data_IF_669099868356
#
_entry.id   IF_669099868356
#
_cell.length_a   1.000
_cell.length_b   1.000
_cell.length_c   1.000
_cell.angle_alpha   90.00
_cell.angle_beta   90.00
_cell.angle_gamma   90.00
#
_symmetry.space_group_name_H-M   'P 1'
#
loop_
_entity.id
_entity.type
_entity.pdbx_description
1 polymer ?
#
# COMPACT_ATOMS: atom_id res chain seq x y z
N UNK A 1 45.20 66.50 63.76
CA UNK A 1 46.18 66.56 63.55
C UNK A 1 47.54 65.41 62.73
N UNK A 2 47.56 65.36 61.81
CA UNK A 2 48.85 64.98 61.16
C UNK A 2 49.42 63.25 61.66
N UNK A 3 49.36 61.81 61.28
CA UNK A 3 50.33 61.89 59.90
C UNK A 3 50.55 60.40 59.21
N UNK A 4 50.50 60.43 58.13
CA UNK A 4 50.75 59.54 57.17
C UNK A 4 51.99 58.25 57.93
N UNK A 5 51.31 57.14 57.46
CA UNK A 5 52.84 56.15 57.03
C UNK A 5 52.05 54.98 56.41
N UNK A 6 52.97 54.84 55.07
CA UNK A 6 53.05 53.93 54.11
C UNK A 6 54.04 52.79 54.29
N UNK A 7 53.83 51.64 54.08
CA UNK A 7 54.94 50.54 53.77
C UNK A 7 54.07 49.91 53.11
N UNK A 8 54.49 48.94 52.63
CA UNK A 8 55.35 48.93 51.04
C UNK A 8 55.16 47.33 51.26
N UNK A 9 54.70 46.60 49.92
CA UNK A 9 55.56 45.59 49.47
C UNK A 9 56.11 44.33 50.12
N UNK A 10 55.57 43.52 49.66
CA UNK A 10 56.29 42.22 49.01
C UNK A 10 55.49 40.78 48.48
N UNK A 11 55.49 41.32 47.11
CA UNK A 11 54.56 40.40 46.48
C UNK A 11 55.32 39.18 46.33
N UNK A 12 54.86 37.86 46.70
CA UNK A 12 54.89 36.60 46.47
C UNK A 12 54.33 36.11 45.64
N UNK A 13 55.13 35.74 44.55
CA UNK A 13 54.00 35.63 43.28
C UNK A 13 54.82 33.96 43.43
N UNK A 14 53.52 33.53 43.68
CA UNK A 14 53.19 31.65 43.37
C UNK A 14 52.34 31.80 42.23
N UNK A 15 53.26 31.32 41.02
CA UNK A 15 53.07 30.48 40.18
C UNK A 15 51.86 29.06 40.10
N UNK A 16 50.60 29.31 41.07
CA UNK A 16 50.17 28.29 40.41
C UNK A 16 49.81 27.68 39.10
N UNK A 17 50.67 27.01 38.51
CA UNK A 17 50.56 26.05 37.18
C UNK A 17 48.96 25.87 37.22
N UNK A 18 47.88 25.92 36.99
CA UNK A 18 47.02 25.50 36.72
C UNK A 18 46.58 24.76 35.26
N UNK A 19 47.54 23.47 34.80
CA UNK A 19 47.18 22.76 33.96
C UNK A 19 45.59 23.16 34.04
N UNK A 20 45.55 24.16 32.96
CA UNK A 20 44.01 23.95 32.32
C UNK A 20 43.97 22.89 31.41
N UNK A 21 43.14 21.61 32.15
CA UNK A 21 42.62 20.68 31.43
C UNK A 21 41.73 21.16 30.82
N UNK A 22 42.03 21.37 29.21
CA UNK A 22 41.35 21.67 28.20
C UNK A 22 40.54 20.21 28.18
N UNK A 23 39.10 20.49 29.21
CA UNK A 23 38.10 19.64 28.80
C UNK A 23 37.62 19.58 26.97
N UNK A 24 38.49 18.71 26.22
CA UNK A 24 38.13 18.67 24.96
C UNK A 24 36.39 17.66 25.15
N UNK A 25 35.51 18.57 24.94
CA UNK A 25 34.43 18.73 25.08
C UNK A 25 34.09 17.88 23.31
N UNK A 26 34.46 16.73 23.70
CA UNK A 26 34.32 15.96 22.57
C UNK A 26 32.72 15.90 22.01
N UNK A 27 32.30 16.51 21.20
CA UNK A 27 31.03 16.58 20.89
C UNK A 27 30.74 15.50 20.03
N UNK A 28 30.19 14.73 20.99
CA UNK A 28 29.30 13.17 20.76
C UNK A 28 28.55 13.87 19.57
N UNK A 29 28.81 13.41 18.20
CA UNK A 29 27.39 13.71 17.31
C UNK A 29 26.33 12.23 17.37
N UNK A 30 24.92 13.06 17.97
CA UNK A 30 24.15 12.33 17.84
C UNK A 30 23.86 11.89 16.88
N UNK A 31 23.32 10.97 16.78
CA UNK A 31 22.09 9.70 15.42
C UNK A 31 21.11 10.77 15.23
N UNK A 32 21.22 11.15 13.75
CA UNK A 32 19.82 11.75 13.15
C UNK A 32 19.51 11.23 12.02
N UNK A 33 18.08 11.60 11.94
CA UNK A 33 17.13 10.61 11.14
C UNK A 33 16.92 11.30 9.81
N UNK A 34 16.80 10.89 8.79
CA UNK A 34 15.79 10.76 8.24
C UNK A 34 14.92 10.14 7.56
N UNK A 35 13.72 10.67 6.41
CA UNK A 35 12.79 9.95 6.45
C UNK A 35 12.47 9.69 4.79
N UNK A 36 12.08 8.75 4.67
CA UNK A 36 11.73 8.48 2.86
C UNK A 36 10.79 7.48 2.68
N UNK A 37 9.85 7.55 2.09
CA UNK A 37 9.38 6.83 1.68
C UNK A 37 8.67 6.52 0.20
N UNK A 38 7.69 5.78 -0.30
CA UNK A 38 7.86 5.14 -1.49
C UNK A 38 6.95 6.71 -2.30
N UNK A 39 7.33 6.89 -3.55
CA UNK A 39 6.66 8.82 -3.49
C UNK A 39 5.21 8.74 -3.98
N UNK A 40 4.63 8.32 -3.87
CA UNK A 40 3.44 8.44 -4.33
C UNK A 40 2.04 7.86 -4.42
N UNK A 41 1.24 7.92 -2.83
CA UNK A 41 -0.05 6.97 -2.68
C UNK A 41 -0.86 8.21 -2.55
N UNK A 42 -2.25 8.10 -3.21
CA UNK A 42 -3.31 8.72 -3.14
C UNK A 42 -4.56 8.35 -2.54
N UNK A 43 -3.89 7.02 -1.47
CA UNK A 43 -5.03 6.84 -0.59
C UNK A 43 -4.78 7.46 0.72
N UNK A 44 -5.95 7.59 1.10
CA UNK A 44 -6.61 8.75 2.53
C UNK A 44 -5.34 8.24 3.31
N UNK A 45 -4.88 7.00 3.71
CA UNK A 45 -4.60 6.56 4.61
C UNK A 45 -3.34 5.84 4.66
N UNK A 46 -2.63 5.61 3.35
CA UNK A 46 -1.39 5.45 3.56
C UNK A 46 -0.01 6.37 2.99
N UNK A 47 0.99 5.72 3.68
CA UNK A 47 2.33 7.24 4.04
C UNK A 47 2.98 7.03 1.94
N UNK A 48 3.79 8.12 2.12
CA UNK A 48 4.27 8.21 1.01
C UNK A 48 5.03 9.25 1.44
N UNK A 49 6.05 10.15 0.52
CA UNK A 49 7.27 10.85 0.50
C UNK A 49 6.11 12.82 0.78
N UNK A 50 4.85 12.67 0.59
CA UNK A 50 3.94 13.80 0.73
C UNK A 50 2.99 13.44 2.14
N UNK A 51 3.44 13.14 2.52
CA UNK A 51 2.40 12.13 3.80
C UNK A 51 3.18 11.13 4.66
N UNK A 52 4.20 12.09 5.05
CA UNK A 52 5.06 11.03 6.15
C UNK A 52 4.74 10.43 7.45
N UNK A 53 4.67 9.23 8.33
CA UNK A 53 4.03 9.03 9.48
C UNK A 53 4.56 10.48 10.22
N UNK A 54 3.45 10.51 11.49
CA UNK A 54 4.05 11.42 12.58
C UNK A 54 4.85 10.61 13.40
N UNK A 55 5.21 9.46 13.58
CA UNK A 55 6.52 9.16 14.21
C UNK A 55 6.29 7.61 13.69
N UNK A 56 7.54 6.82 13.98
CA UNK A 56 8.03 5.53 13.87
C UNK A 56 8.65 5.18 15.09
N UNK A 57 8.87 4.02 15.23
CA UNK A 57 9.72 2.79 16.03
C UNK A 57 11.22 2.08 15.56
N UNK A 58 11.94 2.73 16.09
CA UNK A 58 13.42 1.79 15.47
C UNK A 58 13.89 1.08 16.35
N UNK A 59 14.38 0.13 15.99
CA UNK A 59 15.78 -1.00 17.19
C UNK A 59 17.16 -0.68 16.03
N UNK A 60 18.28 -0.86 16.43
CA UNK A 60 19.35 -1.04 15.87
C UNK A 60 20.02 -2.13 16.74
N UNK A 61 20.78 -2.88 15.77
CA UNK A 61 22.38 -3.68 16.12
C UNK A 61 23.76 -3.20 15.45
N UNK A 62 24.37 -3.42 16.95
CA UNK A 62 25.95 -3.56 16.05
C UNK A 62 26.26 -5.02 15.11
N UNK A 63 27.22 -4.19 14.37
CA UNK A 63 27.70 -5.65 13.39
C UNK A 63 28.10 -6.54 13.87
N UNK A 64 28.34 -7.14 15.38
CA UNK A 64 28.55 -8.11 15.68
C UNK A 64 27.12 -8.55 17.07
N UNK A 65 26.24 -8.07 16.74
CA UNK A 65 24.65 -8.84 16.80
C UNK A 65 23.95 -7.50 17.80
N UNK A 66 24.91 -7.18 18.71
CA UNK A 66 24.13 -6.99 20.44
C UNK A 66 23.40 -5.71 19.60
N UNK A 67 22.26 -5.90 20.51
CA UNK A 67 21.47 -4.85 20.64
C UNK A 67 21.73 -3.72 21.41
N UNK A 68 21.56 -1.98 20.09
CA UNK A 68 21.87 -1.03 21.08
C UNK A 68 21.00 0.27 20.95
N UNK A 69 19.56 -0.12 20.02
CA UNK A 69 18.12 0.78 19.93
C UNK A 69 17.24 -0.15 20.53
N UNK A 70 16.63 -0.14 21.28
CA UNK A 70 15.49 -0.76 21.42
C UNK A 70 13.91 0.10 21.45
N UNK A 71 13.85 -0.46 20.41
CA UNK A 71 12.12 0.52 20.08
C UNK A 71 11.99 1.64 20.96
N UNK A 72 12.97 2.94 20.45
CA UNK A 72 12.99 4.09 20.14
C UNK A 72 11.98 4.50 19.58
N UNK A 73 11.16 5.64 20.05
CA UNK A 73 10.03 6.35 19.37
C UNK A 73 10.67 7.35 18.90
N UNK A 74 11.22 7.36 17.43
CA UNK A 74 11.62 8.70 16.76
C UNK A 74 9.88 9.51 16.04
N UNK A 75 9.98 11.05 16.12
CA UNK A 75 8.64 11.52 15.77
C UNK A 75 9.09 12.99 15.22
N UNK A 76 8.66 13.14 13.97
CA UNK A 76 8.54 14.32 13.90
C UNK A 76 7.77 15.56 14.32
N UNK A 77 9.30 16.60 14.53
CA UNK A 77 8.88 17.90 15.23
C UNK A 77 9.57 19.10 14.36
N UNK A 78 8.46 19.86 13.77
CA UNK A 78 8.46 20.67 13.23
C UNK A 78 9.60 20.75 11.51
N UNK A 79 9.35 19.09 11.63
CA UNK A 79 9.92 18.72 10.30
C UNK A 79 11.32 18.16 10.53
N UNK A 80 11.78 18.09 11.80
CA UNK A 80 12.87 17.34 12.67
C UNK A 80 12.54 16.19 13.01
N UNK A 81 13.38 15.13 12.72
CA UNK A 81 13.10 13.81 13.20
C UNK A 81 13.59 13.56 14.55
N UNK A 82 12.88 13.53 16.05
CA UNK A 82 13.91 13.68 16.94
C UNK A 82 13.18 12.32 17.82
N UNK A 83 14.39 11.66 18.23
CA UNK A 83 14.56 10.93 19.15
C UNK A 83 13.49 11.24 20.74
N UNK A 84 12.40 10.78 20.89
CA UNK A 84 11.51 10.72 22.30
C UNK A 84 12.32 10.57 23.56
N UNK A 85 13.80 9.16 23.67
CA UNK A 85 13.91 8.33 24.46
C UNK A 85 15.07 8.99 25.20
N UNK A 86 15.35 10.11 24.33
CA UNK A 86 16.82 10.91 24.04
C UNK A 86 18.04 10.92 23.18
N UNK A 87 18.76 11.74 23.30
CA UNK A 87 19.65 11.40 22.19
C UNK A 87 20.80 10.13 22.23
N UNK A 88 20.54 9.30 21.10
CA UNK A 88 21.74 8.38 21.06
C UNK A 88 22.66 8.92 20.30
N UNK A 89 24.36 7.99 20.34
CA UNK A 89 25.06 8.72 20.11
C UNK A 89 25.88 7.20 18.96
N UNK A 90 26.82 7.40 18.13
CA UNK A 90 27.62 6.63 17.52
C UNK A 90 28.61 5.45 18.29
N UNK A 91 28.41 4.61 17.91
CA UNK A 91 29.46 3.32 18.51
C UNK A 91 30.97 4.22 17.46
N UNK A 92 32.02 4.08 18.28
CA UNK A 92 32.74 4.64 17.96
C UNK A 92 33.89 3.71 16.72
N UNK A 93 33.54 2.42 16.62
CA UNK A 93 34.09 1.47 15.95
C UNK A 93 33.27 0.55 15.37
N UNK A 94 32.11 0.82 15.96
CA UNK A 94 31.12 -0.36 15.20
C UNK A 94 30.04 0.27 14.02
N UNK A 95 29.75 -0.54 13.11
CA UNK A 95 28.82 0.09 12.42
C UNK A 95 27.22 -0.73 13.03
N UNK A 96 25.92 0.01 12.82
CA UNK A 96 25.21 -0.18 13.12
C UNK A 96 23.97 -0.36 11.94
N UNK A 97 22.63 -1.47 11.74
CA UNK A 97 22.06 -2.01 11.59
C UNK A 97 20.62 -1.24 12.10
N UNK A 98 19.92 -0.69 11.36
CA UNK A 98 18.88 -0.33 11.46
C UNK A 98 17.65 -0.89 10.94
N UNK A 99 16.09 -0.68 11.92
CA UNK A 99 15.01 -1.69 11.65
C UNK A 99 14.20 -0.60 12.14
N UNK A 100 13.15 -0.56 11.40
CA UNK A 100 11.91 0.63 11.53
C UNK A 100 10.73 0.36 10.82
N UNK A 101 9.68 0.53 11.64
CA UNK A 101 8.36 1.01 11.40
C UNK A 101 7.29 0.96 11.84
N UNK A 102 6.00 1.41 11.26
CA UNK A 102 4.93 2.09 11.85
C UNK A 102 4.11 1.06 11.38
N UNK A 103 3.19 1.27 12.80
CA UNK A 103 1.70 -0.11 12.82
C UNK A 103 1.51 -1.33 13.21
N UNK A 104 3.51 -1.55 13.26
CA UNK A 104 3.66 -2.95 13.92
C UNK A 104 3.78 -2.94 14.98
N UNK A 105 3.46 -2.25 16.23
CA UNK A 105 3.32 -2.59 17.21
C UNK A 105 2.00 -4.20 17.73
N UNK A 106 2.92 -4.62 18.72
CA UNK A 106 2.33 -5.74 19.15
C UNK A 106 2.45 -7.35 18.05
N UNK A 107 3.15 -6.94 17.32
CA UNK A 107 3.13 -8.04 16.15
C UNK A 107 5.11 -8.07 16.19
N UNK A 108 5.41 -6.87 16.22
CA UNK A 108 6.92 -6.56 15.82
C UNK A 108 8.02 -7.58 16.70
N UNK A 109 8.81 -8.24 16.27
CA UNK A 109 9.93 -9.41 16.81
C UNK A 109 10.78 -9.25 16.64
N UNK A 110 11.75 -9.02 17.03
CA UNK A 110 13.40 -8.52 17.18
C UNK A 110 14.36 -9.23 17.90
N UNK A 111 14.19 -10.57 17.43
CA UNK A 111 15.12 -11.77 18.15
C UNK A 111 16.40 -12.04 17.44
N UNK A 112 17.06 -13.04 17.37
CA UNK A 112 18.32 -13.56 17.38
C UNK A 112 18.68 -13.44 15.32
N UNK A 113 17.24 -13.58 14.48
CA UNK A 113 17.43 -13.90 13.34
C UNK A 113 16.67 -12.66 12.29
N UNK A 114 16.40 -12.20 11.47
CA UNK A 114 15.84 -11.47 10.72
C UNK A 114 14.34 -10.65 11.59
N UNK A 115 14.49 -9.78 11.93
CA UNK A 115 13.28 -9.06 12.25
C UNK A 115 11.83 -9.61 11.67
N UNK A 116 10.96 -9.64 12.40
CA UNK A 116 9.58 -10.40 12.34
C UNK A 116 8.30 -9.25 12.13
N UNK A 117 7.13 -9.25 11.52
CA UNK A 117 5.82 -9.03 12.14
C UNK A 117 4.87 -9.95 12.11
N UNK A 118 4.81 -10.40 13.31
CA UNK A 118 4.47 -12.31 13.60
C UNK A 118 3.02 -12.00 13.80
N UNK A 119 2.45 -13.29 13.39
CA UNK A 119 1.20 -13.06 13.94
C UNK A 119 0.21 -11.96 13.12
N UNK A 120 0.50 -10.73 12.27
CA UNK A 120 0.13 -9.82 11.91
C UNK A 120 -1.86 -10.49 11.52
N UNK A 121 -2.68 -9.53 12.12
CA UNK A 121 -3.51 -9.95 11.49
C UNK A 121 -4.87 -8.93 10.87
N UNK A 122 -4.95 -8.35 9.61
CA UNK A 122 -5.90 -7.68 8.66
C UNK A 122 -7.49 -7.43 9.81
N UNK A 123 -7.36 -6.01 9.71
CA UNK A 123 -8.90 -6.16 10.61
C UNK A 123 -10.29 -6.28 9.58
N UNK A 124 -10.74 -6.61 10.15
CA UNK A 124 -12.00 -7.48 9.62
C UNK A 124 -12.72 -5.70 9.37
N UNK A 125 -12.59 -4.70 9.88
CA UNK A 125 -13.32 -3.18 9.87
C UNK A 125 -12.55 -2.37 8.50
N UNK A 126 -12.74 -2.16 7.62
CA UNK A 126 -12.32 -1.86 6.63
C UNK A 126 -11.53 -0.49 7.13
N UNK A 127 -12.37 0.53 8.14
CA UNK A 127 -12.05 2.04 9.00
C UNK A 127 -10.95 1.75 9.80
N UNK A 128 -10.61 0.25 10.18
CA UNK A 128 -9.52 0.04 10.85
C UNK A 128 -8.36 -0.48 10.15
N UNK A 129 -8.28 -0.53 9.32
CA UNK A 129 -7.17 -1.03 8.08
C UNK A 129 -6.06 -0.32 8.46
N UNK A 130 -4.80 -0.67 8.85
CA UNK A 130 -3.70 0.46 8.73
C UNK A 130 -2.76 0.04 7.71
N UNK A 131 -2.08 0.84 7.17
CA UNK A 131 -1.11 0.70 6.21
C UNK A 131 0.33 0.05 7.36
N UNK A 132 0.55 -0.73 6.85
CA UNK A 132 1.72 -1.20 7.64
C UNK A 132 3.31 -1.35 6.63
N UNK A 133 4.29 -0.25 7.57
CA UNK A 133 5.67 -0.15 6.51
C UNK A 133 6.69 -0.54 7.29
N UNK A 134 7.94 -0.57 6.95
CA UNK A 134 8.83 -0.95 7.46
C UNK A 134 10.34 -0.65 6.53
N UNK A 135 11.63 -0.34 7.40
CA UNK A 135 12.88 0.43 6.61
C UNK A 135 13.78 -1.05 7.48
N UNK A 136 14.72 -1.07 6.67
CA UNK A 136 16.13 -1.64 7.27
C UNK A 136 17.13 -0.56 6.22
N UNK A 137 18.31 -0.69 7.37
CA UNK A 137 19.23 0.20 6.87
C UNK A 137 20.40 -0.75 7.04
N UNK A 138 21.22 -0.83 6.72
CA UNK A 138 22.42 -1.59 7.38
C UNK A 138 23.98 -1.22 7.27
N UNK A 139 24.30 -1.67 7.96
CA UNK A 139 26.28 -1.02 8.25
C UNK A 139 26.41 0.43 8.00
N UNK A 140 25.59 0.91 8.85
CA UNK A 140 25.36 2.57 8.86
C UNK A 140 26.80 2.81 9.79
N UNK A 141 27.68 3.69 9.58
CA UNK A 141 28.69 4.21 10.39
C UNK A 141 28.45 5.41 10.63
N UNK A 142 29.23 6.40 11.75
CA UNK A 142 29.55 7.53 12.25
C UNK A 142 29.57 8.39 11.01
N UNK A 143 28.76 9.14 10.85
CA UNK A 143 28.91 10.25 9.58
C UNK A 143 30.43 11.06 9.96
N UNK A 144 31.05 11.28 8.79
CA UNK A 144 31.86 12.29 8.95
C UNK A 144 31.76 13.62 9.08
N UNK A 145 30.26 14.18 8.38
CA UNK A 145 29.74 15.36 9.07
C UNK A 145 28.31 14.87 10.06
N UNK A 146 28.41 16.30 10.55
CA UNK A 146 27.40 16.68 12.05
C UNK A 146 25.65 16.25 11.45
N UNK A 147 25.43 16.85 9.86
CA UNK A 147 24.65 16.90 9.09
C UNK A 147 24.12 15.61 7.78
N UNK A 148 24.92 14.53 8.09
CA UNK A 148 24.48 13.64 7.58
C UNK A 148 23.36 12.66 9.08
N UNK A 149 22.47 12.22 8.26
CA UNK A 149 21.72 11.10 8.88
C UNK A 149 21.32 10.33 8.06
N UNK A 150 21.12 9.19 8.89
CA UNK A 150 20.57 7.76 8.49
C UNK A 150 19.19 8.28 7.67
N UNK A 151 19.71 7.71 6.69
CA UNK A 151 17.80 7.66 5.46
C UNK A 151 17.16 6.37 5.90
N UNK A 152 16.03 6.64 6.03
CA UNK A 152 15.17 5.56 6.51
C UNK A 152 14.18 5.35 5.22
N UNK A 153 14.64 4.41 4.47
CA UNK A 153 13.45 4.01 3.57
C UNK A 153 12.24 3.39 3.33
N UNK A 154 11.22 3.82 4.04
CA UNK A 154 10.00 2.82 4.00
C UNK A 154 9.37 2.32 2.78
N UNK A 155 9.07 1.25 3.74
CA UNK A 155 8.18 0.04 2.05
C UNK A 155 7.11 0.02 2.66
N UNK A 156 5.85 -0.24 2.04
CA UNK A 156 4.55 -1.09 2.03
C UNK A 156 5.09 -2.55 2.43
N UNK A 157 4.38 -2.87 3.48
CA UNK A 157 4.43 -4.33 3.26
C UNK A 157 3.14 -5.03 2.85
N UNK A 158 2.12 -4.23 2.79
CA UNK A 158 0.86 -5.22 2.32
C UNK A 158 0.43 -4.24 0.84
N UNK A 159 -0.69 -5.04 0.52
CA UNK A 159 -1.11 -5.12 -0.64
C UNK A 159 -2.47 -3.88 -0.88
N UNK A 160 -2.91 -3.25 -1.72
CA UNK A 160 -4.15 -1.97 -1.80
C UNK A 160 -4.94 -2.59 -2.50
N UNK A 161 -6.27 -2.33 -2.47
CA UNK A 161 -7.35 -2.70 -3.53
C UNK A 161 -8.35 -2.19 -3.56
N UNK A 162 -8.81 -1.48 -4.55
CA UNK A 162 -9.91 -0.95 -5.20
C UNK A 162 -10.63 -1.12 -6.10
N UNK A 163 -11.98 -0.44 -6.33
CA UNK A 163 -13.27 -0.56 -6.97
C UNK A 163 -13.03 0.66 -8.10
N UNK A 164 -13.36 0.30 -9.46
CA UNK A 164 -14.23 1.46 -10.36
C UNK A 164 -15.08 0.68 -11.07
N UNK A 165 -15.20 1.27 -12.00
CA UNK A 165 -16.91 0.80 -12.87
C UNK A 165 -17.32 1.07 -13.76
N UNK A 166 -18.04 0.50 -14.90
CA UNK A 166 -18.38 1.29 -15.90
C UNK A 166 -19.52 1.20 -16.62
N UNK A 167 -19.99 1.44 -17.12
CA UNK A 167 -21.27 0.82 -17.76
C UNK A 167 -21.24 1.28 -19.53
N UNK A 168 -21.19 0.13 -20.28
CA UNK A 168 -21.32 0.12 -21.53
C UNK A 168 -22.78 -0.12 -22.42
N UNK A 169 -23.62 -0.33 -21.42
CA UNK A 169 -25.01 -0.62 -22.08
C UNK A 169 -25.75 0.12 -22.49
N UNK A 170 -26.22 0.35 -23.75
CA UNK A 170 -27.15 1.59 -24.25
C UNK A 170 -28.55 1.69 -23.68
N UNK A 171 -29.39 0.60 -22.80
CA UNK A 171 -30.31 0.79 -22.30
C UNK A 171 -30.70 0.99 -20.85
N UNK A 172 -29.22 0.20 -20.67
CA UNK A 172 -29.42 -0.14 -19.20
C UNK A 172 -28.60 1.11 -17.95
N UNK A 173 -29.20 1.70 -16.84
CA UNK A 173 -28.57 2.15 -15.80
C UNK A 173 -28.21 1.12 -14.90
N UNK A 174 -27.00 1.04 -14.71
CA UNK A 174 -26.28 0.30 -13.27
C UNK A 174 -26.16 1.00 -11.93
N UNK A 175 -26.40 0.97 -10.92
CA UNK A 175 -26.27 1.64 -9.68
C UNK A 175 -25.91 0.32 -8.79
N UNK A 176 -24.15 0.67 -8.56
CA UNK A 176 -23.46 -0.18 -7.39
C UNK A 176 -23.19 0.36 -6.13
N UNK A 177 -23.99 -0.69 -5.37
CA UNK A 177 -24.02 -0.29 -3.86
C UNK A 177 -22.82 -1.23 -3.10
N UNK A 178 -22.25 -2.09 -3.29
CA UNK A 178 -20.81 -1.92 -2.49
C UNK A 178 -20.59 -2.90 -3.25
N UNK A 179 -19.65 -3.14 -2.97
CA UNK A 179 -18.36 -4.40 -4.06
C UNK A 179 -17.69 -5.48 -2.16
N UNK A 180 -18.09 -6.80 -2.03
CA UNK A 180 -17.16 -7.38 -1.47
C UNK A 180 -16.12 -8.15 -2.13
N UNK A 181 -14.37 -8.82 -1.58
CA UNK A 181 -13.86 -9.30 -2.33
C UNK A 181 -13.75 -10.64 -1.06
N UNK A 182 -14.05 -12.09 -1.09
CA UNK A 182 -13.69 -13.19 -0.45
C UNK A 182 -12.92 -14.23 -0.73
N UNK A 183 -13.23 -15.26 0.00
CA UNK A 183 -12.00 -16.67 -0.10
C UNK A 183 -10.78 -15.60 0.41
N UNK A 184 -10.08 -15.33 1.22
CA UNK A 184 -9.03 -14.49 1.31
C UNK A 184 -8.43 -15.05 3.11
N UNK A 185 -7.25 -15.14 3.09
CA UNK A 185 -6.71 -14.97 4.32
C UNK A 185 -6.54 -13.63 4.84
N UNK A 186 -6.03 -13.77 5.89
CA UNK A 186 -6.08 -12.44 6.73
C UNK A 186 -5.08 -12.38 7.96
N UNK A 187 -4.20 -13.29 7.98
CA UNK A 187 -3.32 -13.83 9.22
C UNK A 187 -1.80 -14.46 8.32
N UNK A 188 -0.68 -13.67 8.86
CA UNK A 188 0.57 -14.06 8.49
C UNK A 188 1.29 -13.70 9.09
N UNK A 189 2.81 -13.89 8.57
CA UNK A 189 4.29 -13.52 9.58
C UNK A 189 4.87 -13.18 8.10
N UNK A 190 5.44 -11.71 8.36
CA UNK A 190 6.39 -10.82 7.45
C UNK A 190 7.46 -11.42 8.08
N UNK A 191 8.58 -11.62 7.06
CA UNK A 191 10.06 -11.55 7.60
C UNK A 191 10.70 -10.20 6.71
N UNK A 192 11.22 -9.92 7.22
CA UNK A 192 12.16 -8.58 6.78
C UNK A 192 13.38 -8.75 6.42
N UNK A 193 13.66 -7.54 5.28
CA UNK A 193 14.77 -8.28 4.26
C UNK A 193 16.12 -8.25 4.87
N UNK A 194 16.81 -9.15 4.20
CA UNK A 194 18.16 -9.03 5.17
C UNK A 194 19.23 -7.89 4.36
N UNK A 195 18.96 -6.87 3.46
CA UNK A 195 19.59 -6.06 2.78
C UNK A 195 18.72 -4.65 3.16
N UNK A 196 19.79 -3.38 2.86
CA UNK A 196 18.87 -1.83 3.19
C UNK A 196 17.28 -2.22 1.93
N UNK A 197 16.57 -1.55 2.70
CA UNK A 197 15.49 -0.52 1.64
C UNK A 197 15.78 0.30 0.89
N UNK A 198 16.77 0.91 0.96
CA UNK A 198 17.27 2.05 0.13
C UNK A 198 18.40 1.26 -0.89
N UNK A 199 18.65 0.66 -0.67
CA UNK A 199 19.72 -0.05 -1.96
C UNK A 199 18.60 -0.85 -3.06
N UNK A 200 19.14 -0.52 -4.04
CA UNK A 200 18.45 -1.40 -5.60
C UNK A 200 17.39 -0.78 -6.18
N UNK A 201 16.76 -0.46 -4.82
CA UNK A 201 15.17 0.46 -5.71
C UNK A 201 15.09 1.06 -6.96
N UNK A 202 15.35 0.94 -7.88
CA UNK A 202 14.70 2.15 -8.91
C UNK A 202 13.36 2.01 -8.90
N UNK A 203 12.99 3.59 -8.54
CA UNK A 203 11.76 3.57 -9.01
C UNK A 203 11.56 3.55 -9.98
N UNK A 204 9.93 2.57 -10.58
CA UNK A 204 10.06 2.59 -11.90
C UNK A 204 8.98 4.05 -12.32
N UNK A 205 10.11 4.91 -13.39
CA UNK A 205 9.52 6.41 -13.37
C UNK A 205 8.46 6.13 -13.89
N UNK A 206 7.16 6.55 -13.65
CA UNK A 206 6.08 6.87 -14.40
C UNK A 206 6.26 6.32 -16.23
N UNK A 207 5.70 5.60 -16.41
CA UNK A 207 6.05 4.89 -18.09
C UNK A 207 6.92 3.89 -17.77
N UNK A 208 7.62 3.85 -17.47
CA UNK A 208 8.77 2.74 -17.50
C UNK A 208 7.89 1.17 -16.63
N UNK A 209 7.84 0.32 -17.35
CA UNK A 209 7.60 -0.89 -17.61
C UNK A 209 8.14 -1.66 -15.92
N UNK A 210 7.10 -1.66 -15.21
CA UNK A 210 7.31 -2.72 -13.97
C UNK A 210 7.60 -4.04 -14.64
N UNK A 211 8.76 -4.32 -14.30
CA UNK A 211 9.14 -5.87 -14.79
C UNK A 211 8.39 -6.65 -13.71
N UNK A 212 7.22 -6.91 -13.65
CA UNK A 212 6.80 -7.80 -12.64
C UNK A 212 7.37 -8.95 -12.43
N UNK A 213 8.44 -9.67 -12.86
CA UNK A 213 9.42 -10.80 -12.77
C UNK A 213 10.60 -10.49 -12.01
N UNK A 214 10.72 -9.22 -12.59
CA UNK A 214 11.50 -8.50 -11.48
C UNK A 214 11.99 -9.22 -9.84
N UNK A 215 12.66 -9.51 -9.34
CA UNK A 215 12.74 -10.23 -8.31
C UNK A 215 12.30 -9.09 -7.22
N UNK A 216 11.68 -8.90 -6.37
CA UNK A 216 11.10 -7.88 -5.31
C UNK A 216 12.69 -7.30 -4.81
N UNK A 217 12.98 -6.79 -5.47
CA UNK A 217 14.44 -6.69 -5.02
C UNK A 217 14.58 -5.85 -3.35
N UNK A 218 14.97 -6.74 -2.31
CA UNK A 218 15.15 -5.85 -1.27
C UNK A 218 13.39 -6.06 -0.30
N UNK A 219 12.29 -6.64 -1.17
CA UNK A 219 11.30 -6.66 -0.14
C UNK A 219 11.34 -7.62 0.97
N UNK A 220 10.45 -7.59 2.16
CA UNK A 220 10.46 -8.45 3.00
C UNK A 220 9.15 -9.89 2.27
N UNK A 221 9.41 -10.98 3.14
CA UNK A 221 8.36 -12.19 2.66
C UNK A 221 7.65 -12.61 3.58
N UNK A 222 6.18 -12.40 2.75
CA UNK A 222 5.09 -13.02 3.72
C UNK A 222 4.84 -14.58 3.51
N UNK A 223 4.70 -14.84 4.79
CA UNK A 223 3.94 -16.46 4.90
C UNK A 223 2.70 -16.68 5.62
N UNK A 224 1.69 -16.32 4.74
CA UNK A 224 0.23 -16.30 4.56
C UNK A 224 -0.31 -17.61 5.24
N UNK A 225 -1.09 -18.04 6.50
CA UNK A 225 -2.07 -18.89 7.21
C UNK A 225 -2.93 -19.16 5.73
N UNK A 226 -3.33 -20.31 5.18
CA UNK A 226 -3.81 -20.41 4.24
C UNK A 226 -5.30 -20.53 4.92
N UNK A 227 -6.10 -19.59 5.20
CA UNK A 227 -7.66 -20.04 5.81
C UNK A 227 -8.49 -19.92 5.03
N UNK A 228 -8.32 -19.37 4.16
CA UNK A 228 -9.26 -18.28 2.83
C UNK A 228 -10.54 -18.87 3.48
N UNK A 229 -11.19 -17.60 4.61
CA UNK A 229 -12.13 -17.65 5.50
C UNK A 229 -12.81 -16.21 5.25
N UNK A 230 -11.75 -15.24 4.77
CA UNK A 230 -12.32 -13.91 4.87
C UNK A 230 -12.91 -13.55 3.93
N UNK A 231 -13.81 -12.53 4.53
CA UNK A 231 -14.36 -11.19 3.26
C UNK A 231 -14.91 -9.82 3.55
N UNK A 232 -14.39 -8.84 2.90
CA UNK A 232 -14.28 -7.59 2.98
C UNK A 232 -14.67 -7.17 2.25
N UNK A 233 -15.99 -6.61 2.44
CA UNK A 233 -16.98 -5.27 1.66
C UNK A 233 -16.50 -4.14 2.00
N UNK A 234 -16.64 -3.19 1.18
CA UNK A 234 -16.49 -1.63 0.64
C UNK A 234 -17.66 -1.44 -0.09
N UNK A 235 -18.58 0.02 0.67
CA UNK A 235 -19.43 0.69 -0.12
C UNK A 235 -18.94 2.07 -0.36
N UNK A 236 -18.96 2.59 -1.61
CA UNK A 236 -18.97 3.95 -2.10
C UNK A 236 -19.52 5.27 -1.02
N UNK A 237 -18.67 5.80 -0.91
CA UNK A 237 -18.56 6.31 0.12
C UNK A 237 -20.30 7.44 0.10
N UNK A 238 -20.54 7.61 -1.16
CA UNK A 238 -22.16 8.77 -1.31
C UNK A 238 -23.08 7.56 -1.22
N UNK A 239 -23.07 6.00 -0.78
CA UNK A 239 -23.60 4.89 -0.39
C UNK A 239 -23.98 4.51 -1.48
N UNK A 240 -23.71 4.37 -2.64
CA UNK A 240 -24.03 3.93 -4.03
C UNK A 240 -23.64 4.64 -5.46
N UNK A 241 -23.13 4.57 -6.67
CA UNK A 241 -22.87 4.81 -7.63
C UNK A 241 -23.55 4.69 -8.56
N UNK A 242 -24.36 5.53 -9.08
CA UNK A 242 -25.21 5.19 -10.31
C UNK A 242 -24.23 5.76 -12.24
N UNK A 243 -24.46 4.64 -12.10
CA UNK A 243 -23.40 4.75 -14.00
C UNK A 243 -24.82 4.71 -15.38
N UNK A 244 -24.85 5.80 -15.91
CA UNK A 244 -26.34 6.13 -17.04
C UNK A 244 -26.28 5.09 -17.97
N UNK A 245 -27.41 4.80 -18.49
CA UNK A 245 -27.34 4.21 -19.78
C UNK A 245 -26.01 4.97 -21.22
N UNK A 246 -25.61 4.13 -21.58
CA UNK A 246 -24.38 5.08 -23.10
C UNK A 246 -25.47 4.37 -23.76
N UNK A 247 -26.60 5.67 -25.10
CA UNK A 247 -27.15 5.12 -26.20
C UNK A 247 -26.12 5.55 -27.34
N UNK A 248 -25.34 5.74 -27.07
CA UNK A 248 -24.07 6.45 -28.06
C UNK A 248 -22.72 6.61 -27.64
N UNK A 249 -21.29 5.72 -28.13
CA UNK A 249 -19.96 5.98 -27.45
C UNK A 249 -19.88 4.78 -26.25
N UNK A 250 -18.66 5.04 -25.71
CA UNK A 250 -17.89 4.54 -24.41
C UNK A 250 -18.77 4.88 -23.02
N UNK A 251 -18.91 4.09 -21.76
CA UNK A 251 -19.60 4.43 -21.14
C UNK A 251 -18.08 5.51 -20.13
N UNK A 252 -18.33 6.24 -19.03
CA UNK A 252 -17.22 6.78 -18.30
C UNK A 252 -16.91 5.80 -17.23
N UNK A 253 -15.67 5.93 -16.91
CA UNK A 253 -15.22 4.87 -15.58
C UNK A 253 -15.12 5.50 -14.37
N UNK A 254 -16.05 5.41 -13.29
CA UNK A 254 -16.57 6.19 -12.18
C UNK A 254 -15.28 5.49 -11.17
N UNK A 255 -15.20 5.87 -10.13
CA UNK A 255 -14.95 5.59 -8.63
C UNK A 255 -15.94 5.19 -8.40
N UNK A 256 -15.50 3.87 -7.23
CA UNK A 256 -16.16 3.33 -6.36
C UNK A 256 -15.88 3.74 -5.11
N UNK A 257 -14.33 2.75 -4.92
CA UNK A 257 -13.95 3.52 -3.32
C UNK A 257 -12.36 3.42 -3.94
N UNK A 258 -11.94 3.30 -4.89
CA UNK A 258 -10.58 4.24 -5.06
C UNK A 258 -10.73 6.17 -4.90
N UNK A 259 -9.35 6.21 -4.82
CA UNK A 259 -9.23 7.61 -4.34
C UNK A 259 -9.19 8.84 -5.72
N UNK A 260 -10.16 9.79 -5.62
CA UNK A 260 -10.51 10.65 -6.21
C UNK A 260 -9.25 11.43 -6.21
N UNK A 261 -8.42 11.39 -7.86
CA UNK A 261 -7.05 12.04 -8.01
C UNK A 261 -6.20 12.56 -7.35
N UNK A 262 -5.41 13.12 -7.74
CA UNK A 262 -3.96 13.80 -6.91
C UNK A 262 -4.42 14.56 -5.57
N UNK A 263 -5.17 15.20 -5.03
CA UNK A 263 -5.49 16.14 -4.02
C UNK A 263 -6.32 15.63 -2.78
N UNK A 264 -6.63 14.47 -2.76
CA UNK A 264 -7.18 13.70 -1.25
C UNK A 264 -8.46 14.48 -1.00
N UNK A 265 -9.44 14.79 -2.08
CA UNK A 265 -10.72 15.16 -1.69
C UNK A 265 -12.04 13.84 -1.91
N UNK A 266 -11.49 13.02 -1.31
CA UNK A 266 -12.97 11.75 -1.50
C UNK A 266 -12.14 10.65 -0.90
N UNK A 267 -13.03 10.14 0.81
CA UNK A 267 -12.58 9.09 1.68
C UNK A 267 -12.76 7.87 0.81
N UNK A 268 -11.96 6.90 0.02
CA UNK A 268 -12.04 6.13 -0.60
C UNK A 268 -11.90 5.19 0.13
N UNK A 269 -12.62 4.11 0.76
CA UNK A 269 -12.13 2.90 1.48
C UNK A 269 -11.52 2.20 0.50
N UNK A 270 -10.01 2.39 1.00
CA UNK A 270 -8.83 1.25 0.12
C UNK A 270 -9.08 0.05 1.21
N UNK A 271 -9.12 -1.35 0.26
CA UNK A 271 -8.73 -2.37 1.16
C UNK A 271 -7.22 -2.23 1.27
N UNK A 272 -6.43 -2.35 2.23
CA UNK A 272 -5.51 -2.94 2.67
C UNK A 272 -4.88 -4.09 3.43
N UNK A 273 -4.74 -4.81 2.42
CA UNK A 273 -4.70 -6.63 2.65
C UNK A 273 -3.40 -7.50 2.65
N UNK A 274 -3.14 -8.32 3.17
CA UNK A 274 -2.19 -9.69 3.04
C UNK A 274 -1.84 -9.72 1.35
N UNK A 275 -0.54 -9.23 1.09
CA UNK A 275 -0.20 -10.21 -0.36
C UNK A 275 -0.60 -11.86 0.01
N UNK A 276 -1.17 -11.97 -1.46
CA UNK A 276 -1.70 -13.21 -1.01
C UNK A 276 -1.95 -13.80 -2.72
N UNK A 277 -1.65 -15.33 -2.87
CA UNK A 277 -2.18 -15.95 -3.90
C UNK A 277 -3.62 -16.86 -4.04
N UNK A 278 -4.77 -16.32 -4.92
CA UNK A 278 -5.54 -17.43 -4.78
C UNK A 278 -5.90 -17.46 -5.72
N UNK A 279 -6.52 -18.78 -6.15
CA UNK A 279 -7.42 -19.11 -7.36
C UNK A 279 -8.48 -18.58 -7.20
N UNK A 280 -9.19 -18.16 -8.84
CA UNK A 280 -10.12 -18.11 -9.07
C UNK A 280 -11.67 -19.05 -8.39
N UNK A 281 -12.70 -18.60 -7.70
CA UNK A 281 -13.55 -19.55 -7.64
C UNK A 281 -14.40 -20.26 -8.68
N UNK A 282 -14.56 -21.54 -9.02
CA UNK A 282 -14.80 -22.47 -9.87
C UNK A 282 -16.64 -22.56 -9.62
N UNK A 283 -17.24 -21.75 -10.46
CA UNK A 283 -18.65 -22.38 -10.89
C UNK A 283 -19.36 -23.22 -11.10
N UNK A 284 -18.54 -24.04 -11.85
CA UNK A 284 -18.80 -25.36 -12.17
C UNK A 284 -18.91 -26.04 -11.30
N UNK A 285 -17.80 -26.54 -10.05
CA UNK A 285 -17.72 -26.92 -9.03
C UNK A 285 -18.66 -26.34 -7.74
N UNK A 286 -20.40 -27.29 -7.63
CA UNK A 286 -20.72 -27.20 -6.36
C UNK A 286 -20.23 -27.79 -5.15
N UNK A 287 -20.34 -26.56 -4.19
CA UNK A 287 -19.77 -26.88 -2.75
C UNK A 287 -20.46 -26.03 -2.06
N UNK A 288 -20.56 -26.12 -0.63
CA UNK A 288 -21.19 -25.93 0.29
C UNK A 288 -20.46 -24.19 0.49
N UNK A 289 -19.15 -23.95 -0.19
CA UNK A 289 -18.47 -22.40 0.20
C UNK A 289 -17.78 -22.08 -1.07
N UNK A 290 -17.71 -20.99 -0.83
CA UNK A 290 -16.60 -20.76 -2.59
C UNK A 290 -15.28 -21.05 -2.17
N UNK A 291 -15.29 -22.06 -3.55
CA UNK A 291 -14.02 -22.89 -3.64
C UNK A 291 -12.55 -22.03 -4.20
N UNK A 292 -12.70 -20.99 -4.31
CA UNK A 292 -11.45 -19.94 -4.84
C UNK A 292 -12.68 -18.45 -4.76
N UNK A 293 -11.42 -17.26 -4.85
CA UNK A 293 -11.84 -16.21 -4.79
C UNK A 293 -12.72 -14.98 -5.79
N UNK A 294 -13.55 -14.37 -5.07
CA UNK A 294 -14.62 -14.02 -5.77
C UNK A 294 -14.83 -12.40 -5.34
N UNK A 295 -15.16 -11.66 -6.40
CA UNK A 295 -16.22 -10.54 -6.03
C UNK A 295 -17.79 -10.77 -5.74
N UNK A 296 -18.20 -10.04 -4.83
CA UNK A 296 -19.76 -9.31 -5.06
C UNK A 296 -19.78 -8.23 -5.14
N UNK A 297 -20.75 -7.97 -6.23
CA UNK A 297 -21.06 -6.94 -6.64
C UNK A 297 -22.54 -6.37 -5.91
N UNK A 298 -22.89 -5.92 -5.60
CA UNK A 298 -24.22 -5.39 -5.25
C UNK A 298 -24.95 -4.36 -5.89
N UNK A 299 -25.70 -4.69 -7.32
CA UNK A 299 -26.16 -3.60 -7.78
C UNK A 299 -27.59 -3.92 -8.53
N UNK A 300 -27.67 -2.89 -8.81
CA UNK A 300 -29.36 -2.46 -8.97
C UNK A 300 -29.09 -2.25 -10.95
N UNK A 301 -30.12 -3.10 -11.61
CA UNK A 301 -30.27 -2.46 -13.29
C UNK A 301 -31.39 -2.07 -13.84
N UNK A 302 -31.72 -0.81 -14.13
CA UNK A 302 -32.95 -0.37 -14.74
C UNK A 302 -32.48 -0.41 -16.20
N UNK A 303 -34.10 -1.14 -16.78
CA UNK A 303 -34.27 -0.79 -17.73
C UNK A 303 -34.57 1.04 -18.53
N UNK A 304 -33.66 1.74 -19.03
CA UNK A 304 -34.15 3.09 -19.48
C UNK A 304 -35.07 3.37 -20.82
N UNK A 305 -35.73 3.64 -20.68
CA UNK A 305 -37.20 3.72 -21.85
C UNK A 305 -37.76 4.90 -22.04
N UNK A 306 -37.27 5.69 -23.40
CA UNK A 306 -38.12 6.93 -23.19
C UNK A 306 -39.87 7.33 -23.31
N UNK A 307 -40.77 7.78 -22.26
CA UNK A 307 -41.94 8.23 -22.44
C UNK A 307 -42.48 8.97 -24.13
N UNK A 308 -43.46 8.65 -24.39
CA UNK A 308 -43.97 10.00 -25.36
C UNK A 308 -43.58 11.10 -25.26
N UNK A 309 -43.24 12.23 -24.13
CA UNK A 309 -43.27 13.13 -23.68
C UNK A 309 -41.49 12.87 -24.07
N UNK A 310 -40.13 12.21 -24.19
CA UNK A 310 -39.02 12.11 -24.05
C UNK A 310 -38.15 12.18 -23.09
N UNK A 311 -38.96 11.73 -21.44
CA UNK A 311 -38.90 11.53 -20.60
C UNK A 311 -38.34 10.04 -20.19
N UNK A 312 -37.11 9.98 -19.27
CA UNK A 312 -36.49 8.78 -19.30
C UNK A 312 -37.64 7.87 -18.39
N UNK A 313 -37.84 7.12 -18.76
CA UNK A 313 -38.71 5.64 -17.42
C UNK A 313 -38.27 4.45 -17.04
N UNK A 314 -37.77 4.34 -15.71
CA UNK A 314 -36.85 3.30 -15.48
C UNK A 314 -37.33 2.42 -14.94
N UNK A 315 -37.21 0.98 -15.02
CA UNK A 315 -37.68 -0.35 -14.75
C UNK A 315 -36.56 -0.68 -14.59
N UNK A 316 -36.64 -1.14 -13.05
CA UNK A 316 -35.74 -2.23 -12.31
C UNK A 316 -35.83 -3.93 -12.70
N UNK A 317 -34.96 -4.20 -13.41
CA UNK A 317 -34.59 -5.79 -14.09
C UNK A 317 -34.22 -6.52 -13.22
N UNK A 318 -32.83 -6.24 -12.69
CA UNK A 318 -32.14 -7.29 -11.82
C UNK A 318 -31.97 -6.58 -10.00
N UNK A 319 -32.03 -6.83 -8.95
CA UNK A 319 -31.13 -6.20 -7.91
C UNK A 319 -31.37 -7.04 -6.85
N UNK A 320 -29.74 -7.30 -6.98
CA UNK A 320 -29.66 -8.48 -6.23
C UNK A 320 -27.44 -8.20 -6.24
N UNK A 321 -26.85 -8.82 -5.51
CA UNK A 321 -25.37 -9.70 -5.52
C UNK A 321 -25.05 -10.13 -6.66
N UNK A 322 -24.00 -10.11 -7.39
CA UNK A 322 -23.61 -10.83 -8.66
C UNK A 322 -22.04 -11.06 -7.68
N UNK A 323 -21.76 -12.25 -7.99
CA UNK A 323 -20.59 -12.93 -7.57
C UNK A 323 -19.95 -13.78 -9.19
N UNK A 324 -18.61 -12.90 -8.82
CA UNK A 324 -17.62 -12.66 -10.11
C UNK A 324 -16.67 -13.68 -9.59
N UNK A 325 -15.96 -14.80 -10.09
CA UNK A 325 -14.70 -15.40 -10.27
C UNK A 325 -13.63 -14.58 -10.26
N UNK A 326 -12.39 -14.46 -9.55
CA UNK A 326 -11.28 -13.66 -9.65
C UNK A 326 -10.03 -14.62 -9.17
N UNK A 327 -8.63 -14.29 -10.11
CA UNK A 327 -7.17 -14.96 -9.45
C UNK A 327 -7.24 -13.86 -8.61
N UNK A 328 -5.95 -13.86 -7.71
CA UNK A 328 -5.35 -12.59 -6.55
C UNK A 328 -4.62 -12.99 -6.79
N UNK A 329 -3.42 -12.33 -7.26
CA UNK A 329 -1.86 -12.52 -7.25
C UNK A 329 -1.22 -10.57 -6.78
N UNK A 330 -1.87 -10.66 -5.44
CA UNK A 330 -1.59 -9.49 -4.54
C UNK A 330 0.16 -9.77 -4.11
N UNK A 331 1.09 -8.46 -4.49
CA UNK A 331 2.23 -8.47 -4.33
C UNK A 331 2.21 -7.18 -3.25
N UNK A 332 3.13 -7.05 -2.21
CA UNK A 332 3.64 -6.35 -1.34
C UNK A 332 3.54 -4.66 -2.03
N UNK A 333 3.11 -3.54 -1.51
CA UNK A 333 3.74 -2.29 -1.99
C UNK A 333 2.96 -1.82 -3.34
N UNK A 334 1.44 -3.18 -3.81
CA UNK A 334 1.43 -2.51 -5.00
C UNK A 334 -0.45 -2.15 -5.04
N UNK A 335 -1.11 -1.50 -5.64
CA UNK A 335 -2.26 -1.07 -5.79
C UNK A 335 -2.90 -1.57 -6.84
N UNK A 336 -3.54 -2.81 -6.76
CA UNK A 336 -4.90 -3.39 -7.94
C UNK A 336 -5.86 -2.44 -7.66
N UNK A 337 -6.21 -1.94 -8.70
CA UNK A 337 -7.43 -1.27 -9.27
C UNK A 337 -8.39 -2.20 -10.13
N UNK A 338 -9.56 -2.88 -9.46
CA UNK A 338 -10.56 -3.39 -10.16
C UNK A 338 -11.41 -2.63 -11.17
N UNK A 339 -11.74 -2.80 -12.29
CA UNK A 339 -12.59 -2.21 -12.88
C UNK A 339 -14.12 -2.70 -13.20
N UNK A 340 -15.21 -2.83 -12.76
CA UNK A 340 -16.48 -3.84 -13.20
C UNK A 340 -16.70 -3.01 -14.70
N UNK A 341 -16.35 -4.00 -15.58
CA UNK A 341 -17.31 -3.20 -16.98
C UNK A 341 -18.71 -3.83 -16.93
N UNK A 342 -19.86 -3.41 -17.29
CA UNK A 342 -20.93 -3.75 -17.42
C UNK A 342 -21.11 -3.18 -19.18
N UNK A 343 -21.56 -4.37 -19.58
CA UNK A 343 -21.59 -4.38 -21.34
C UNK A 343 -22.86 -5.41 -21.58
N UNK A 344 -23.18 -5.30 -22.81
CA UNK A 344 -24.17 -5.93 -23.78
C UNK A 344 -23.65 -7.45 -24.16
N UNK A 345 -24.35 -8.52 -23.43
CA UNK A 345 -23.89 -9.88 -24.02
C UNK A 345 -22.68 -10.54 -23.09
N UNK A 346 -23.32 -11.37 -23.00
CA UNK A 346 -22.65 -12.57 -21.91
C UNK A 346 -22.45 -13.14 -20.85
N UNK A 347 -21.53 -14.15 -20.51
CA UNK A 347 -21.52 -15.12 -19.18
C UNK A 347 -20.50 -14.12 -18.07
N UNK A 348 -21.33 -13.21 -17.75
CA UNK A 348 -20.53 -11.82 -16.46
C UNK A 348 -20.62 -12.32 -15.27
N UNK A 349 -21.52 -12.71 -14.56
CA UNK A 349 -21.60 -13.27 -13.24
C UNK A 349 -22.46 -14.21 -12.45
N UNK A 350 -22.38 -14.89 -11.79
CA UNK A 350 -23.33 -15.65 -10.74
C UNK A 350 -23.54 -15.61 -10.03
N UNK A 351 -25.35 -16.00 -9.47
CA UNK A 351 -25.73 -15.85 -8.24
C UNK A 351 -24.53 -16.31 -6.76
N UNK A 352 -25.11 -15.41 -5.75
CA UNK A 352 -23.50 -15.82 -4.85
C UNK A 352 -24.31 -16.86 -3.92
N UNK A 353 -24.25 -18.05 -4.98
CA UNK A 353 -24.57 -19.45 -4.34
C UNK A 353 -23.81 -20.22 -4.90
N UNK A 354 -22.68 -20.88 -4.25
CA UNK A 354 -22.00 -21.72 -4.45
C UNK A 354 -22.35 -23.32 -4.38
N UNK A 355 -23.46 -23.51 -3.57
CA UNK A 355 -23.99 -24.96 -4.07
C UNK A 355 -25.16 -24.93 -5.47
N UNK A 356 -25.70 -23.99 -6.08
CA UNK A 356 -26.29 -23.78 -6.91
C UNK A 356 -26.20 -22.60 -7.85
N UNK A 357 -24.61 -22.29 -8.37
CA UNK A 357 -24.61 -21.12 -8.81
C UNK A 357 -25.59 -20.94 -10.37
N UNK A 358 -25.49 -20.05 -10.50
CA UNK A 358 -26.51 -19.55 -11.91
C UNK A 358 -26.09 -18.50 -12.45
N UNK A 359 -26.33 -18.70 -13.69
CA UNK A 359 -25.51 -17.38 -14.19
C UNK A 359 -26.40 -16.54 -14.12
N UNK A 360 -25.98 -14.77 -13.77
CA UNK A 360 -27.00 -14.03 -14.08
C UNK A 360 -27.27 -13.56 -15.42
N UNK A 361 -28.25 -12.39 -15.44
CA UNK A 361 -28.64 -12.03 -16.97
C UNK A 361 -27.80 -10.67 -17.36
N UNK A 362 -26.76 -10.34 -16.79
CA UNK A 362 -26.33 -9.35 -17.14
C UNK A 362 -24.46 -9.71 -17.21
N UNK A 363 -23.98 -9.36 -18.34
CA UNK A 363 -22.73 -9.53 -18.24
C UNK A 363 -21.44 -8.55 -17.28
N UNK A 364 -21.12 -8.72 -16.37
CA UNK A 364 -20.09 -8.36 -15.63
C UNK A 364 -18.76 -8.76 -16.15
N UNK A 365 -18.18 -8.07 -16.43
CA UNK A 365 -16.20 -8.63 -16.45
C UNK A 365 -15.93 -7.20 -15.74
N UNK A 366 -14.72 -7.70 -15.50
CA UNK A 366 -13.55 -6.50 -15.04
C UNK A 366 -12.37 -6.84 -15.31
N UNK A 367 -11.45 -5.50 -15.63
CA UNK A 367 -10.33 -5.09 -15.54
C UNK A 367 -9.61 -5.04 -14.54
N UNK A 368 -8.30 -5.21 -14.66
CA UNK A 368 -7.45 -5.06 -13.56
C UNK A 368 -6.24 -4.25 -13.69
N UNK A 369 -5.84 -3.01 -13.22
CA UNK A 369 -4.96 -2.45 -13.46
C UNK A 369 -4.64 -2.28 -11.91
N UNK A 370 -2.84 -2.33 -12.23
CA UNK A 370 -1.84 -2.42 -11.28
C UNK A 370 -1.11 -1.79 -11.24
N UNK A 371 -1.38 -0.94 -10.07
CA UNK A 371 -0.72 0.46 -9.72
C UNK A 371 -0.03 0.10 -8.75
N UNK A 372 1.47 0.27 -8.86
CA UNK A 372 2.53 0.43 -7.66
C UNK A 372 1.68 1.21 -6.86
N UNK A 373 2.14 1.24 -5.22
CA UNK A 373 1.84 2.36 -4.40
C UNK A 373 2.51 3.70 -5.02
N UNK A 374 3.31 3.71 -6.20
CA UNK A 374 3.74 4.55 -6.82
C UNK A 374 3.01 4.09 -8.70
N UNK A 375 2.12 5.12 -9.16
CA UNK A 375 1.38 4.86 -10.02
C UNK A 375 1.86 4.48 -11.13
N UNK A 376 1.82 3.15 -11.29
CA UNK A 376 2.03 2.57 -12.88
C UNK A 376 0.17 2.14 -13.58
N UNK A 377 -0.18 3.05 -14.54
CA UNK A 377 -1.20 2.61 -15.08
C UNK A 377 -1.27 1.49 -16.16
N UNK A 378 -1.26 0.25 -15.98
CA UNK A 378 -1.39 -0.64 -16.89
C UNK A 378 -3.13 -1.02 -16.84
N UNK A 379 -3.35 -0.99 -18.47
CA UNK A 379 -4.68 -1.71 -18.26
C UNK A 379 -4.69 -3.13 -18.43
N UNK A 380 -4.71 -3.95 -17.83
CA UNK A 380 -5.01 -5.58 -17.93
C UNK A 380 -6.46 -5.73 -19.07
N UNK A 381 -6.74 -6.04 -19.87
CA UNK A 381 -7.89 -6.62 -20.65
C UNK A 381 -8.07 -8.65 -20.84
N UNK A 382 -8.74 -8.76 -19.87
CA UNK A 382 -9.10 -10.31 -20.03
C UNK A 382 -9.66 -10.14 -21.26
N UNK A 383 -8.62 -11.18 -22.16
CA UNK A 383 -9.63 -11.23 -22.79
C UNK A 383 -10.27 -13.01 -22.90
N UNK A 384 -12.01 -13.00 -23.07
CA UNK A 384 -12.55 -14.21 -22.64
C UNK A 384 -12.44 -15.05 -23.90
N UNK A 385 -11.57 -14.99 -25.26
CA UNK A 385 -11.42 -15.92 -26.35
C UNK A 385 -13.00 -15.56 -27.32
N UNK A 386 -13.57 -14.27 -27.29
CA UNK A 386 -14.21 -14.42 -28.94
C UNK A 386 -13.76 -13.35 -29.66
N UNK A 387 -13.51 -13.55 -30.52
CA UNK A 387 -13.01 -12.42 -31.60
C UNK A 387 -13.94 -11.41 -32.04
N UNK A 388 -13.66 -10.56 -32.05
CA UNK A 388 -14.39 -9.63 -33.26
C UNK A 388 -15.05 -8.17 -32.45
N UNK A 389 -14.26 -7.38 -32.26
CA UNK A 389 -14.83 -5.56 -31.78
C UNK A 389 -14.04 -4.64 -31.85
N UNK A 390 -14.13 -3.69 -32.83
CA UNK A 390 -13.08 -2.54 -32.77
C UNK A 390 -12.43 -1.83 -31.11
N UNK A 391 -11.52 -1.91 -31.31
CA UNK A 391 -10.36 -1.49 -30.33
C UNK A 391 -10.55 0.36 -30.71
N UNK A 392 -10.99 1.00 -29.38
CA UNK A 392 -10.87 2.19 -29.33
C UNK A 392 -9.87 2.70 -29.90
N UNK A 393 -9.28 3.94 -30.41
CA UNK A 393 -8.19 4.46 -30.17
C UNK A 393 -7.70 5.06 -28.60
N UNK A 394 -6.43 4.28 -28.27
CA UNK A 394 -5.70 4.66 -27.08
C UNK A 394 -4.46 5.38 -27.89
N UNK A 395 -4.64 6.05 -26.92
CA UNK A 395 -2.89 7.06 -27.23
C UNK A 395 -1.90 6.05 -26.76
N UNK A 396 -0.76 6.37 -27.45
CA UNK A 396 0.33 5.29 -27.68
C UNK A 396 0.99 4.87 -26.45
N UNK A 397 0.77 5.14 -25.17
CA UNK A 397 1.42 5.15 -23.90
C UNK A 397 0.82 4.05 -23.09
N UNK A 398 -0.24 3.02 -23.55
CA UNK A 398 -0.74 1.47 -23.22
C UNK A 398 -0.46 0.82 -23.76
N UNK A 399 -0.02 -0.09 -22.53
CA UNK A 399 0.58 -1.44 -22.95
C UNK A 399 -0.71 -2.15 -22.42
N UNK A 400 -0.99 -3.22 -23.41
CA UNK A 400 -2.15 -4.48 -23.21
C UNK A 400 -1.01 -5.73 -22.72
N UNK A 401 -1.78 -6.28 -21.85
CA UNK A 401 -1.20 -7.79 -21.19
C UNK A 401 -2.17 -8.55 -21.54
N UNK A 402 -1.84 -9.61 -22.07
CA UNK A 402 -2.74 -10.91 -21.94
C UNK A 402 -2.27 -11.92 -20.94
N UNK A 403 -3.32 -12.47 -20.52
CA UNK A 403 -3.12 -13.37 -19.12
C UNK A 403 -3.61 -14.92 -19.88
N UNK A 404 -2.60 -15.79 -19.98
CA UNK A 404 -2.70 -17.14 -20.64
C UNK A 404 -2.90 -18.42 -19.75
N UNK A 405 -3.79 -18.77 -19.36
CA UNK A 405 -3.92 -19.42 -18.18
C UNK A 405 -2.87 -20.48 -18.40
N UNK A 406 -2.79 -21.07 -19.69
CA UNK A 406 -1.25 -22.25 -19.47
C UNK A 406 -0.04 -21.62 -19.54
N UNK A 407 0.31 -20.56 -19.54
CA UNK A 407 1.92 -19.50 -19.55
C UNK A 407 2.11 -18.51 -18.99
N UNK A 408 1.06 -17.90 -18.37
CA UNK A 408 1.15 -16.62 -17.74
C UNK A 408 0.80 -15.80 -18.69
N UNK A 409 1.04 -14.23 -18.06
CA UNK A 409 1.44 -12.89 -18.62
C UNK A 409 1.94 -12.63 -19.73
N UNK A 410 1.90 -12.77 -21.15
CA UNK A 410 2.63 -11.80 -21.91
C UNK A 410 1.93 -10.43 -22.71
N UNK A 411 2.92 -10.02 -23.24
CA UNK A 411 3.39 -8.89 -23.89
C UNK A 411 2.53 -8.91 -25.08
N UNK A 412 1.62 -8.30 -25.74
CA UNK A 412 1.42 -7.92 -26.92
C UNK A 412 2.00 -6.74 -27.61
N UNK A 413 2.91 -6.87 -28.42
CA UNK A 413 3.58 -5.81 -29.39
C UNK A 413 2.17 -5.54 -30.36
#
# INVERSE_FOLDING_TARGET
>A
MKTKYLFGAAAALMMAACSQDELVSVKQDGIAYGVTASTQTRAADSYCNNRLPESFKVWAKTTDGNLYINGDVIKNVDGTWTDQSGTRYWPETKTLDFYAHVNGDGVFSFNDGAPTFNGFAVKDDVTEQLDLIYSVEKGQSKPETADKKVILNFRHALSQVCFRARNNMKTMEVEVKGVSVGHLSSTGTFTFPTESTSENYTHPSHGDEVDKDAPELNGGVWSVEETFSKEYTVTPVAGSVVLPAVPAGAGVTMNLTCPEDNHGNGFAQVLTLLPQQVKAWDPTVKAADFNGAYFLVDVVLRNVVKNDAGEDVKTVVYERQAAIPVTVDWKQGYRYIYTFVFDEGGDGGWTPDPDDPKPVLTSIKYDVTVDDFIPVEEDVKMDTGKDGGDTPDVDETTYSLTYNPNGGWTKQD
#
